data_IF_917131147366
#
_entry.id   IF_917131147366
#
_cell.length_a   1.000
_cell.length_b   1.000
_cell.length_c   1.000
_cell.angle_alpha   90.00
_cell.angle_beta   90.00
_cell.angle_gamma   90.00
#
_symmetry.space_group_name_H-M   'P 1'
#
loop_
_entity.id
_entity.type
_entity.pdbx_description
1 polymer ?
#
# COMPACT_ATOMS: atom_id res chain seq x y z
N UNK A 1 14.74 18.08 -6.52
CA UNK A 1 15.68 19.49 -7.08
C UNK A 1 14.55 20.47 -7.29
N UNK A 2 13.76 20.22 -8.38
CA UNK A 2 12.63 21.37 -8.42
C UNK A 2 11.12 21.29 -7.41
N UNK A 3 11.01 20.75 -6.75
CA UNK A 3 9.92 20.65 -5.85
C UNK A 3 9.93 21.57 -4.55
N UNK A 4 10.92 22.06 -4.07
CA UNK A 4 11.42 23.14 -3.02
C UNK A 4 11.42 23.94 -4.08
N UNK A 5 11.61 24.39 -5.03
CA UNK A 5 11.92 25.63 -5.75
C UNK A 5 10.44 25.90 -6.60
N UNK A 6 9.52 25.41 -6.58
CA UNK A 6 8.13 24.90 -6.84
C UNK A 6 7.24 25.37 -5.84
N UNK A 7 7.40 24.63 -4.64
CA UNK A 7 6.99 25.25 -3.27
C UNK A 7 6.97 26.81 -3.38
N UNK A 8 8.51 27.07 -3.23
CA UNK A 8 9.17 28.72 -2.80
C UNK A 8 8.27 29.54 -4.28
N UNK A 9 8.27 29.49 -5.47
CA UNK A 9 7.51 30.18 -5.92
C UNK A 9 6.24 30.31 -6.35
N UNK A 10 5.45 28.90 -5.80
CA UNK A 10 3.95 29.16 -5.00
C UNK A 10 3.65 29.87 -4.17
N UNK A 11 4.77 29.99 -2.81
CA UNK A 11 4.32 30.71 -1.70
C UNK A 11 4.07 31.75 -2.04
N UNK A 12 5.22 32.58 -3.09
CA UNK A 12 5.49 33.88 -3.11
C UNK A 12 4.82 34.29 -4.77
N UNK A 13 3.63 32.94 -4.89
CA UNK A 13 2.68 33.94 -5.76
C UNK A 13 3.77 34.12 -7.55
N UNK A 14 4.63 33.63 -7.74
CA UNK A 14 5.59 33.58 -8.62
C UNK A 14 5.00 32.86 -9.52
N UNK A 15 4.64 33.55 -10.92
CA UNK A 15 4.11 32.85 -12.01
C UNK A 15 5.13 32.09 -13.06
N UNK A 16 5.32 30.74 -13.14
CA UNK A 16 6.37 29.38 -13.74
C UNK A 16 5.99 29.20 -14.75
N UNK A 17 6.85 28.67 -15.60
CA UNK A 17 6.49 27.47 -16.18
C UNK A 17 7.28 26.35 -16.02
N UNK A 18 6.67 25.65 -15.72
CA UNK A 18 7.63 23.84 -15.61
C UNK A 18 7.66 23.25 -16.27
N UNK A 19 8.17 22.52 -17.44
CA UNK A 19 8.61 21.56 -18.51
C UNK A 19 8.98 20.77 -17.76
N UNK A 20 9.18 19.44 -19.09
CA UNK A 20 9.45 18.31 -18.75
C UNK A 20 10.77 18.59 -18.92
N UNK A 21 12.04 17.87 -18.38
CA UNK A 21 13.34 18.54 -19.17
C UNK A 21 13.74 17.14 -20.36
N UNK A 22 13.25 16.63 -20.80
CA UNK A 22 13.41 15.40 -22.04
C UNK A 22 12.55 16.69 -23.13
N UNK A 23 11.86 17.52 -22.54
CA UNK A 23 10.93 18.39 -23.97
C UNK A 23 12.19 19.40 -23.73
N UNK A 24 12.18 19.99 -22.77
CA UNK A 24 13.35 21.22 -22.45
C UNK A 24 14.85 21.04 -23.95
N UNK A 25 15.69 19.40 -23.42
CA UNK A 25 16.09 18.86 -23.96
C UNK A 25 16.06 18.76 -25.63
N UNK A 26 15.20 18.57 -26.05
CA UNK A 26 14.68 18.22 -27.34
C UNK A 26 14.70 19.68 -28.00
N UNK A 27 13.65 20.76 -27.82
CA UNK A 27 13.23 21.50 -28.23
C UNK A 27 14.75 22.88 -28.29
N UNK A 28 15.67 22.58 -27.12
CA UNK A 28 17.05 23.35 -27.26
C UNK A 28 18.36 22.89 -27.91
N UNK A 29 17.69 21.95 -29.03
CA UNK A 29 18.63 21.29 -29.89
C UNK A 29 18.94 21.19 -30.98
N UNK A 30 19.51 22.67 -31.07
CA UNK A 30 19.60 22.89 -32.65
C UNK A 30 21.08 22.67 -32.61
N UNK A 31 21.88 22.88 -31.77
CA UNK A 31 23.54 22.23 -32.07
C UNK A 31 23.71 20.86 -30.92
N UNK A 32 24.18 20.24 -31.45
CA UNK A 32 24.36 18.53 -31.03
C UNK A 32 25.73 18.53 -29.78
N UNK A 33 26.51 19.65 -30.28
CA UNK A 33 28.06 19.93 -29.32
C UNK A 33 28.09 20.83 -28.61
N UNK A 34 27.16 21.07 -27.91
CA UNK A 34 27.39 22.28 -26.60
C UNK A 34 27.94 21.82 -25.56
N UNK A 35 28.68 22.73 -25.05
CA UNK A 35 28.96 22.18 -23.88
C UNK A 35 28.03 22.74 -22.74
N UNK A 36 27.81 21.66 -22.06
CA UNK A 36 26.53 22.09 -20.74
C UNK A 36 27.09 22.60 -19.48
N UNK A 37 26.68 24.20 -19.48
CA UNK A 37 27.18 24.74 -18.54
C UNK A 37 25.78 24.76 -17.69
N UNK A 38 25.69 25.40 -16.87
CA UNK A 38 24.13 26.17 -15.81
C UNK A 38 24.27 27.37 -16.24
N UNK A 39 24.84 28.00 -16.31
CA UNK A 39 24.58 29.76 -17.80
C UNK A 39 24.27 29.55 -18.78
N UNK A 40 24.50 28.58 -19.84
CA UNK A 40 24.57 28.18 -20.98
C UNK A 40 22.69 27.60 -20.76
N UNK A 41 22.33 26.66 -19.87
CA UNK A 41 21.33 26.39 -20.26
C UNK A 41 20.18 27.11 -19.65
N UNK A 42 20.78 28.08 -18.74
CA UNK A 42 19.64 29.25 -18.18
C UNK A 42 19.16 29.82 -19.72
N UNK A 43 20.20 30.47 -20.08
CA UNK A 43 20.09 31.04 -21.11
C UNK A 43 19.46 30.83 -22.31
N UNK A 44 19.61 29.29 -22.62
CA UNK A 44 18.84 28.65 -23.68
C UNK A 44 17.25 28.49 -23.35
N UNK A 45 16.63 28.24 -22.10
CA UNK A 45 15.85 28.06 -21.78
C UNK A 45 14.74 29.65 -21.28
N UNK A 46 15.69 30.50 -21.15
CA UNK A 46 14.84 32.31 -21.45
C UNK A 46 14.89 31.91 -23.16
N UNK A 47 15.40 31.45 -23.82
CA UNK A 47 15.14 32.11 -25.52
C UNK A 47 14.44 31.21 -25.87
N UNK A 48 14.52 29.63 -25.54
CA UNK A 48 12.96 29.31 -25.59
C UNK A 48 11.46 29.85 -25.40
N UNK A 49 11.45 30.41 -24.11
CA UNK A 49 10.26 30.84 -23.66
C UNK A 49 9.93 32.47 -25.01
N UNK A 50 10.73 33.38 -24.82
CA UNK A 50 10.94 34.21 -25.68
C UNK A 50 10.20 34.33 -27.48
N UNK A 51 11.07 32.60 -27.70
CA UNK A 51 10.75 32.20 -29.20
C UNK A 51 9.36 31.63 -29.67
N UNK A 52 9.08 30.28 -28.38
CA UNK A 52 7.82 29.66 -28.07
C UNK A 52 7.22 29.89 -27.02
N UNK A 53 6.72 30.42 -26.80
CA UNK A 53 5.80 30.81 -25.35
C UNK A 53 5.38 29.71 -25.09
N UNK A 54 6.00 29.25 -23.97
CA UNK A 54 5.41 27.60 -23.18
C UNK A 54 3.58 27.60 -22.63
N UNK A 55 2.96 27.33 -22.57
CA UNK A 55 2.05 27.74 -21.37
C UNK A 55 1.96 27.59 -20.08
N UNK A 56 1.70 28.73 -19.06
CA UNK A 56 1.98 28.63 -17.97
C UNK A 56 1.82 27.22 -16.99
N UNK A 57 2.40 26.83 -15.67
CA UNK A 57 2.17 25.83 -15.31
C UNK A 57 0.82 26.67 -14.88
N UNK A 58 0.05 24.50 -15.28
CA UNK A 58 -1.28 24.55 -14.23
C UNK A 58 -0.83 24.38 -12.59
N UNK A 59 -0.75 25.32 -11.32
CA UNK A 59 -1.10 25.16 -10.23
C UNK A 59 -2.07 24.04 -10.10
N UNK A 60 -1.83 23.07 -9.62
CA UNK A 60 -2.97 21.86 -8.98
C UNK A 60 -3.76 22.77 -8.13
N UNK A 61 -5.10 22.60 -7.71
CA UNK A 61 -5.51 23.05 -7.20
C UNK A 61 -5.28 22.60 -5.59
N UNK A 62 -4.71 23.48 -4.08
CA UNK A 62 -4.53 22.56 -3.12
C UNK A 62 -5.53 21.17 -2.50
N UNK A 63 -6.96 21.83 -2.93
CA UNK A 63 -7.91 20.34 -2.43
C UNK A 63 -7.63 19.35 -3.61
N UNK A 64 -7.55 18.99 -4.80
CA UNK A 64 -6.53 18.32 -6.00
C UNK A 64 -5.55 17.83 -5.19
N UNK A 65 -4.44 18.56 -4.64
CA UNK A 65 -3.15 17.85 -4.59
C UNK A 65 -3.00 17.06 -2.85
N UNK A 66 -4.29 17.68 -2.02
CA UNK A 66 -4.56 16.87 -0.89
C UNK A 66 -5.36 15.73 -1.11
N UNK A 67 -6.56 15.44 -1.85
CA UNK A 67 -7.06 14.54 -2.56
C UNK A 67 -6.64 12.92 -2.78
N UNK A 68 -5.24 13.99 -3.85
CA UNK A 68 -4.28 13.19 -4.44
C UNK A 68 -3.57 12.55 -3.24
N UNK A 69 -3.03 13.36 -2.38
CA UNK A 69 -2.06 12.52 -1.20
C UNK A 69 -3.35 11.80 0.11
N UNK A 70 -4.73 11.55 -0.19
CA UNK A 70 -5.04 11.17 0.71
C UNK A 70 -5.33 10.00 -0.15
N UNK A 71 -5.48 9.82 -1.71
CA UNK A 71 -6.00 8.18 -2.07
C UNK A 71 -4.73 7.99 -2.26
N UNK A 72 -3.26 8.59 -2.19
CA UNK A 72 -1.80 7.54 -2.04
C UNK A 72 -2.25 6.84 -0.85
N UNK A 73 -2.48 7.58 -0.13
CA UNK A 73 -2.53 6.70 1.47
C UNK A 73 -3.37 5.81 1.60
N UNK A 74 -4.42 6.19 1.31
CA UNK A 74 -5.16 4.53 0.80
C UNK A 74 -5.27 3.30 0.14
N UNK A 75 -4.58 3.74 -1.34
CA UNK A 75 -3.87 3.08 -2.12
C UNK A 75 -2.93 1.80 -1.33
N UNK A 76 -1.71 2.63 -0.41
CA UNK A 76 -0.59 2.24 0.22
C UNK A 76 -1.32 1.14 1.32
N UNK A 77 -2.27 1.75 2.39
CA UNK A 77 -3.19 0.78 3.36
C UNK A 77 -3.82 -0.36 3.00
N UNK A 78 -4.04 -0.54 1.40
CA UNK A 78 -5.11 -1.19 1.14
C UNK A 78 -4.25 -2.54 0.58
N UNK A 79 -3.08 -2.13 -0.37
CA UNK A 79 -1.40 -2.85 -0.55
C UNK A 79 -1.13 -3.50 0.50
N UNK A 80 -0.59 -2.50 1.43
CA UNK A 80 -0.16 -3.48 2.86
C UNK A 80 -1.48 -4.54 3.38
N UNK A 81 -2.26 -4.18 3.61
CA UNK A 81 -3.05 -4.94 3.58
C UNK A 81 -3.62 -6.52 3.35
N UNK A 82 -3.40 -6.08 1.88
CA UNK A 82 -3.26 -7.34 1.14
C UNK A 82 -2.07 -8.43 1.24
N UNK A 83 -0.39 -7.50 1.36
CA UNK A 83 0.32 -8.22 1.40
C UNK A 83 0.46 -8.81 2.80
N UNK A 84 -0.03 -8.17 3.88
CA UNK A 84 0.19 -8.86 5.16
C UNK A 84 -1.15 -9.82 5.10
N UNK A 85 -2.17 -10.19 4.73
CA UNK A 85 -3.24 -11.12 4.74
C UNK A 85 -2.43 -12.27 3.80
N UNK A 86 -1.68 -12.28 3.03
CA UNK A 86 -1.04 -12.71 2.06
C UNK A 86 0.54 -13.37 2.87
N UNK A 87 1.28 -13.04 3.52
CA UNK A 87 1.95 -13.10 4.33
C UNK A 87 1.47 -14.60 5.95
N UNK A 88 0.52 -13.69 6.08
CA UNK A 88 -0.18 -14.40 6.96
C UNK A 88 -1.08 -16.40 6.52
N UNK A 89 -1.44 -15.94 5.57
CA UNK A 89 -1.67 -17.01 5.07
C UNK A 89 -0.60 -18.00 4.60
N UNK A 90 0.91 -17.68 4.21
CA UNK A 90 1.78 -18.49 4.12
C UNK A 90 2.40 -18.80 5.21
N UNK A 91 2.13 -18.12 6.29
CA UNK A 91 2.78 -18.36 7.65
C UNK A 91 2.01 -19.86 8.12
N UNK A 92 0.39 -19.78 8.17
CA UNK A 92 -0.45 -21.10 8.11
C UNK A 92 -0.23 -21.86 7.32
N UNK A 93 0.30 -22.04 6.73
CA UNK A 93 0.11 -22.85 5.27
C UNK A 93 1.69 -23.67 5.52
N UNK A 94 2.47 -22.90 6.29
CA UNK A 94 4.01 -23.89 6.45
C UNK A 94 3.89 -24.38 8.06
N UNK A 95 2.96 -24.02 8.45
CA UNK A 95 2.76 -24.50 10.04
C UNK A 95 1.49 -25.03 10.55
N UNK A 96 0.83 -24.96 9.71
CA UNK A 96 -0.49 -25.81 10.34
C UNK A 96 -1.59 -25.66 8.95
N UNK A 97 -1.48 -26.56 8.08
CA UNK A 97 -2.25 -26.27 6.91
C UNK A 97 -3.25 -27.14 6.93
N UNK A 98 -3.46 -27.63 7.73
CA UNK A 98 -4.69 -28.35 7.76
C UNK A 98 -6.12 -27.85 8.62
N UNK A 99 -5.84 -26.76 9.50
CA UNK A 99 -6.64 -25.74 9.70
C UNK A 99 -7.57 -25.21 9.13
N UNK A 100 -7.35 -24.78 7.71
CA UNK A 100 -8.07 -24.28 6.82
C UNK A 100 -9.58 -25.32 6.39
N UNK A 101 -9.36 -26.40 6.52
CA UNK A 101 -10.45 -27.59 6.47
C UNK A 101 -11.40 -27.47 7.63
N UNK A 102 -10.88 -27.13 8.69
CA UNK A 102 -11.85 -27.03 9.78
C UNK A 102 -12.80 -25.98 9.89
N UNK A 103 -13.13 -24.99 8.69
CA UNK A 103 -14.15 -24.24 8.40
C UNK A 103 -14.30 -24.56 7.15
N UNK A 104 -15.42 -23.86 6.72
CA UNK A 104 -16.08 -23.97 5.48
C UNK A 104 -15.44 -22.57 4.77
N UNK A 105 -15.30 -21.40 5.59
CA UNK A 105 -15.40 -20.45 4.85
C UNK A 105 -13.44 -19.86 5.64
N UNK A 106 -12.09 -19.64 5.53
CA UNK A 106 -10.89 -19.84 5.82
C UNK A 106 -10.85 -18.23 5.90
N UNK A 107 -11.51 -17.43 6.21
CA UNK A 107 -11.31 -16.03 6.08
C UNK A 107 -12.14 -14.92 6.89
N UNK A 108 -13.09 -16.04 7.73
CA UNK A 108 -13.92 -15.75 9.08
C UNK A 108 -13.14 -14.67 10.40
N UNK A 109 -14.06 -14.40 10.84
CA UNK A 109 -12.94 -13.74 11.93
C UNK A 109 -13.19 -14.57 13.36
N UNK A 110 -13.83 -15.58 12.94
CA UNK A 110 -13.79 -17.24 14.00
C UNK A 110 -12.69 -17.40 13.62
N UNK A 111 -12.76 -18.30 12.47
CA UNK A 111 -10.94 -18.87 11.73
C UNK A 111 -10.07 -17.93 12.60
N UNK A 112 -9.59 -16.83 12.20
CA UNK A 112 -8.57 -15.79 12.44
C UNK A 112 -8.80 -15.46 13.89
N UNK A 113 -9.41 -15.75 14.94
CA UNK A 113 -9.52 -16.30 16.35
C UNK A 113 -8.98 -17.74 16.73
N UNK A 114 -9.29 -18.87 15.87
CA UNK A 114 -8.59 -20.27 16.34
C UNK A 114 -7.32 -19.76 15.90
N UNK A 115 -6.75 -19.28 14.62
CA UNK A 115 -5.65 -19.85 14.78
C UNK A 115 -4.20 -18.52 15.27
N UNK A 116 -4.96 -17.87 15.78
CA UNK A 116 -4.43 -16.63 16.50
C UNK A 116 -4.38 -17.64 18.14
N UNK A 117 -4.95 -18.47 18.43
CA UNK A 117 -5.20 -19.18 19.43
C UNK A 117 -4.04 -20.38 19.42
N UNK A 118 -4.08 -20.90 18.19
CA UNK A 118 -3.91 -22.71 17.86
C UNK A 118 -2.90 -22.13 16.61
N UNK A 119 -1.93 -21.44 17.12
CA UNK A 119 -1.17 -21.63 15.14
C UNK A 119 -0.31 -22.46 15.07
N UNK A 120 -0.31 -23.91 15.73
CA UNK A 120 0.74 -25.05 16.16
C UNK A 120 -0.52 -26.19 16.55
N UNK A 121 -0.16 -27.44 15.46
CA UNK A 121 -1.05 -28.89 16.11
C UNK A 121 -0.37 -29.03 17.22
N UNK A 122 0.66 -29.08 17.47
CA UNK A 122 1.00 -29.79 18.98
C UNK A 122 0.38 -29.04 20.11
N UNK A 123 0.40 -27.36 20.24
CA UNK A 123 -0.88 -26.38 20.83
C UNK A 123 -1.82 -26.83 21.04
N UNK A 124 -2.77 -27.60 20.35
CA UNK A 124 -3.98 -28.28 20.53
C UNK A 124 -3.84 -29.52 21.16
N UNK A 125 -2.74 -30.29 20.71
CA UNK A 125 -3.11 -31.37 21.51
C UNK A 125 -2.55 -31.59 22.87
N UNK A 126 -1.82 -30.23 23.39
CA UNK A 126 -1.53 -30.07 24.61
C UNK A 126 -2.89 -29.77 25.63
N UNK A 127 -3.75 -28.74 24.58
CA UNK A 127 -4.54 -28.22 25.47
C UNK A 127 -5.55 -29.53 25.63
N UNK A 128 -6.26 -29.49 26.77
CA UNK A 128 -7.75 -29.97 27.09
C UNK A 128 -8.84 -29.79 26.19
N UNK A 129 -9.07 -31.08 25.77
CA UNK A 129 -10.93 -30.55 25.19
C UNK A 129 -11.79 -29.55 25.71
N UNK A 130 -11.76 -29.34 26.93
CA UNK A 130 -13.00 -28.90 27.90
C UNK A 130 -12.34 -26.97 27.68
N UNK A 131 -11.25 -26.82 27.56
CA UNK A 131 -10.75 -25.19 27.32
C UNK A 131 -10.68 -25.24 25.87
N UNK A 132 -10.48 -26.14 25.26
CA UNK A 132 -10.81 -25.60 23.55
C UNK A 132 -12.48 -25.09 23.24
N UNK A 133 -13.64 -26.16 24.20
CA UNK A 133 -14.38 -25.93 23.93
C UNK A 133 -15.28 -24.68 24.63
N UNK A 134 -14.75 -24.07 25.60
CA UNK A 134 -14.96 -23.04 26.41
C UNK A 134 -14.48 -21.73 25.67
N UNK A 135 -13.55 -21.68 24.92
CA UNK A 135 -13.15 -20.99 24.40
C UNK A 135 -13.89 -20.54 23.21
N UNK A 136 -14.12 -21.35 21.97
CA UNK A 136 -15.03 -21.68 20.89
C UNK A 136 -16.36 -20.98 21.37
N UNK A 137 -17.04 -21.95 22.61
CA UNK A 137 -18.54 -20.96 22.81
C UNK A 137 -18.29 -19.15 23.02
N UNK A 138 -17.12 -18.66 24.00
CA UNK A 138 -16.70 -17.53 23.53
C UNK A 138 -16.82 -16.40 22.50
N UNK A 139 -16.81 -17.12 21.35
CA UNK A 139 -16.76 -16.75 19.51
C UNK A 139 -17.95 -16.79 18.91
N UNK A 140 -18.62 -15.48 18.63
CA UNK A 140 -20.03 -14.71 18.04
C UNK A 140 -20.46 -16.24 16.95
N UNK A 141 -21.66 -16.40 17.31
CA UNK A 141 -22.47 -17.26 16.61
C UNK A 141 -22.01 -18.79 16.38
N UNK A 142 -20.99 -19.47 17.80
CA UNK A 142 -20.68 -20.82 17.57
C UNK A 142 -21.60 -20.92 18.68
N UNK A 143 -22.39 -22.08 18.13
CA UNK A 143 -23.48 -22.85 19.42
C UNK A 143 -22.54 -24.54 20.20
N UNK A 144 -23.03 -24.61 21.38
CA UNK A 144 -22.43 -25.61 22.23
C UNK A 144 -22.47 -27.19 20.90
N UNK A 145 -22.98 -27.04 20.35
CA UNK A 145 -22.78 -28.28 19.03
C UNK A 145 -21.92 -28.10 18.44
N UNK A 146 -22.04 -26.94 17.86
CA UNK A 146 -20.62 -26.20 16.93
C UNK A 146 -19.14 -26.16 16.70
N UNK A 147 -19.20 -26.04 18.73
CA UNK A 147 -18.22 -25.75 19.12
C UNK A 147 -17.48 -27.72 19.63
N UNK A 148 -17.91 -28.11 19.85
CA UNK A 148 -17.62 -29.17 20.64
C UNK A 148 -17.04 -30.25 18.98
N UNK A 149 -18.06 -30.24 17.45
CA UNK A 149 -17.98 -31.06 16.48
C UNK A 149 -16.69 -29.93 15.61
N UNK A 150 -16.41 -28.99 16.23
CA UNK A 150 -14.71 -28.08 15.73
C UNK A 150 -13.57 -28.21 16.66
N UNK A 151 -14.10 -28.57 18.11
CA UNK A 151 -13.18 -28.89 18.99
C UNK A 151 -12.46 -30.40 18.01
N UNK A 152 -13.38 -31.34 18.52
CA UNK A 152 -12.84 -32.88 17.94
C UNK A 152 -12.40 -32.98 16.71
N UNK A 153 -12.68 -31.81 15.66
CA UNK A 153 -12.43 -31.88 14.32
C UNK A 153 -10.60 -31.22 14.47
N UNK A 154 -10.81 -30.19 15.52
CA UNK A 154 -9.64 -29.49 15.72
C UNK A 154 -8.25 -30.82 16.24
N UNK A 155 -8.63 -31.80 17.17
CA UNK A 155 -7.85 -32.60 17.76
C UNK A 155 -7.56 -33.69 16.47
N UNK A 156 -8.05 -34.05 16.10
CA UNK A 156 -8.16 -34.82 14.51
C UNK A 156 -7.09 -34.55 13.56
N UNK A 157 -6.81 -33.14 13.61
CA UNK A 157 -5.89 -32.42 12.26
C UNK A 157 -4.35 -32.76 13.12
#
# INVERSE_FOLDING_TARGET
YSRRLQAFLDMHELRYVMMNPLEAKRKTKDDLHQNKTDKLDALYLAKLQSEHPQRLSYVQSEEYQELMANNRIYEQASHDLITNRNRLHKAIQLTFPEIEHLMVNPRGKNYWSIALRFPHPDIVLETKEADIIDFLKGLTGIGKKRANDIAQSLIRL
#
